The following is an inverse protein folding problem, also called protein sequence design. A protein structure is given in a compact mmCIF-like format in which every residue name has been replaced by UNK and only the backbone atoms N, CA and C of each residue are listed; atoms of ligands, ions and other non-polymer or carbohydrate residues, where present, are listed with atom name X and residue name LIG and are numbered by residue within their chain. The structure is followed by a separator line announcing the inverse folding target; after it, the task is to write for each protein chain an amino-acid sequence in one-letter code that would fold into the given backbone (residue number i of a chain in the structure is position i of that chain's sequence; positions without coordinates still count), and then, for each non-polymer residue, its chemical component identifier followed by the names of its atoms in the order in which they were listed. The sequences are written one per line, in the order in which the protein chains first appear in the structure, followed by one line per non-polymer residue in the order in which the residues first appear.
data_IF_149400037407
#
_entry.id   IF_149400037407
#
_cell.length_a   1.000
_cell.length_b   1.000
_cell.length_c   1.000
_cell.angle_alpha   90.00
_cell.angle_beta   90.00
_cell.angle_gamma   90.00
#
_symmetry.space_group_name_H-M   'P 1'
#
loop_
_entity.id
_entity.type
_entity.pdbx_description
1 polymer ?
#
# COMPACT_ATOMS: atom_id res chain seq x y z
N UNK A 1 17.31 27.43 14.41
CA UNK A 1 16.34 27.81 15.02
C UNK A 1 15.72 26.91 15.97
N UNK A 2 15.81 27.60 17.34
CA UNK A 2 15.14 26.59 18.57
C UNK A 2 13.50 26.67 18.34
N UNK A 3 13.02 25.06 18.03
CA UNK A 3 11.57 25.15 17.76
C UNK A 3 10.80 25.08 19.30
N UNK A 4 9.99 26.19 19.54
CA UNK A 4 9.59 25.99 20.98
C UNK A 4 8.39 25.24 20.70
N UNK A 5 8.25 24.04 21.39
CA UNK A 5 6.97 22.98 21.28
C UNK A 5 6.44 23.14 22.92
N UNK A 6 5.35 23.72 22.72
CA UNK A 6 5.44 23.91 24.31
C UNK A 6 4.73 23.05 25.09
N UNK A 7 5.10 21.37 25.00
CA UNK A 7 5.21 20.28 25.11
C UNK A 7 6.39 19.89 25.66
N UNK A 8 7.37 20.33 24.75
CA UNK A 8 8.63 19.86 25.43
C UNK A 8 8.66 18.31 24.73
N UNK A 9 7.94 17.85 23.45
CA UNK A 9 8.69 17.25 22.60
C UNK A 9 9.63 17.59 21.61
N UNK A 10 10.98 17.03 21.57
CA UNK A 10 11.59 17.35 20.48
C UNK A 10 11.85 16.14 19.58
N UNK A 11 10.71 16.49 18.34
CA UNK A 11 10.44 16.10 17.24
C UNK A 11 11.63 15.45 16.43
N UNK A 12 12.58 16.53 16.64
CA UNK A 12 13.83 15.91 15.27
C UNK A 12 14.04 15.01 15.40
N UNK A 13 14.53 14.56 13.62
CA UNK A 13 14.70 13.14 13.43
C UNK A 13 16.12 12.69 14.02
N UNK A 14 17.35 13.31 14.71
CA UNK A 14 18.21 13.39 15.39
C UNK A 14 17.34 12.84 16.48
N UNK A 15 16.90 13.45 17.54
CA UNK A 15 16.08 13.19 18.91
C UNK A 15 15.29 11.69 19.02
N UNK A 16 14.90 11.34 17.91
CA UNK A 16 13.80 10.23 17.42
C UNK A 16 15.08 9.18 17.41
N UNK A 17 16.04 9.23 16.61
CA UNK A 17 17.26 8.62 16.45
C UNK A 17 17.70 8.32 17.52
N UNK A 18 18.24 8.88 18.54
CA UNK A 18 19.13 8.93 19.54
C UNK A 18 18.26 8.16 20.58
N UNK A 19 16.74 8.20 20.63
CA UNK A 19 15.72 7.20 21.79
C UNK A 19 15.30 6.32 21.09
N UNK A 20 16.09 5.81 19.97
CA UNK A 20 15.56 4.18 19.19
C UNK A 20 16.36 3.50 19.85
N UNK A 21 15.92 2.17 20.88
CA UNK A 21 16.94 1.46 21.48
C UNK A 21 17.54 0.85 19.95
N UNK A 22 16.64 0.51 18.78
CA UNK A 22 17.30 0.05 17.43
C UNK A 22 18.07 0.35 16.48
N UNK A 23 18.91 1.79 17.17
CA UNK A 23 19.24 2.78 16.72
C UNK A 23 20.26 1.72 16.22
N UNK A 24 21.16 1.75 14.92
CA UNK A 24 22.59 0.63 14.39
C UNK A 24 22.80 -0.45 15.29
N UNK A 25 21.94 -1.19 15.28
CA UNK A 25 22.73 -2.81 15.41
C UNK A 25 24.10 -3.14 14.22
N UNK A 26 25.10 -2.39 14.49
CA UNK A 26 26.13 -2.84 13.70
C UNK A 26 25.70 -4.18 13.04
N UNK A 27 26.26 -4.53 11.24
CA UNK A 27 26.51 -5.22 10.59
C UNK A 27 27.17 -7.08 11.76
N UNK A 28 27.56 -6.60 12.14
CA UNK A 28 28.02 -7.48 13.54
C UNK A 28 27.67 -8.14 14.14
N UNK A 29 26.23 -7.96 14.26
CA UNK A 29 25.37 -8.59 15.09
C UNK A 29 25.52 -8.62 16.59
N UNK A 30 27.04 -7.94 17.34
CA UNK A 30 26.88 -7.77 18.97
C UNK A 30 26.36 -6.77 19.08
N UNK A 31 26.26 -6.96 20.56
CA UNK A 31 25.46 -6.40 21.66
C UNK A 31 26.84 -5.43 22.57
N UNK A 32 27.18 -4.40 21.87
CA UNK A 32 28.18 -3.48 22.61
C UNK A 32 27.94 -3.24 24.20
N UNK A 33 26.53 -3.16 24.59
CA UNK A 33 25.96 -2.92 26.21
C UNK A 33 25.65 -3.88 26.40
N UNK A 34 26.07 -5.05 26.23
CA UNK A 34 26.02 -6.59 27.16
C UNK A 34 27.85 -6.64 28.56
N UNK A 35 26.82 -6.71 29.34
CA UNK A 35 27.82 -6.93 30.69
C UNK A 35 27.96 -8.00 31.50
N UNK A 36 27.12 -9.28 30.18
CA UNK A 36 27.34 -10.58 30.42
C UNK A 36 28.32 -11.19 30.10
N UNK A 37 28.94 -12.62 31.06
CA UNK A 37 29.98 -13.26 30.54
C UNK A 37 29.49 -14.42 29.66
N UNK A 38 30.46 -15.43 28.89
CA UNK A 38 30.49 -16.29 27.80
C UNK A 38 29.30 -17.33 28.78
N UNK A 39 28.05 -17.63 27.93
CA UNK A 39 27.51 -19.28 28.39
C UNK A 39 28.05 -20.24 28.47
N UNK A 40 29.43 -20.30 27.37
CA UNK A 40 30.55 -21.80 27.46
C UNK A 40 31.05 -22.22 28.52
N UNK A 41 31.18 -23.86 28.74
CA UNK A 41 31.77 -24.27 30.00
C UNK A 41 33.41 -23.77 29.98
N UNK A 42 34.33 -23.27 30.99
CA UNK A 42 35.18 -22.59 30.71
C UNK A 42 35.74 -20.71 30.21
N UNK A 43 34.77 -20.53 29.60
CA UNK A 43 35.30 -19.07 28.97
C UNK A 43 34.75 -17.89 29.91
N UNK A 44 35.60 -17.13 30.35
CA UNK A 44 35.23 -15.72 30.71
C UNK A 44 35.37 -14.43 30.27
N UNK A 45 35.18 -15.02 28.79
CA UNK A 45 35.10 -13.67 27.90
C UNK A 45 33.35 -13.65 27.95
N UNK A 46 33.66 -11.96 27.15
CA UNK A 46 31.95 -11.24 27.35
C UNK A 46 31.00 -11.65 26.32
N UNK A 47 30.14 -11.87 26.69
CA UNK A 47 29.14 -12.63 26.18
C UNK A 47 28.56 -11.22 25.26
N UNK A 48 28.76 -11.01 23.79
CA UNK A 48 28.54 -10.33 23.24
C UNK A 48 27.35 -10.41 22.28
N UNK A 49 27.26 -11.52 22.06
CA UNK A 49 26.63 -12.43 21.05
C UNK A 49 25.25 -13.28 21.13
N UNK A 50 23.91 -13.05 21.06
CA UNK A 50 23.07 -14.04 21.50
C UNK A 50 22.60 -15.35 20.35
N UNK A 51 22.16 -16.80 20.77
CA UNK A 51 22.01 -17.51 20.51
C UNK A 51 21.15 -18.14 20.59
N UNK A 52 20.05 -18.63 19.78
CA UNK A 52 18.89 -19.34 20.73
C UNK A 52 18.91 -20.51 21.15
N UNK A 53 18.20 -20.68 22.09
CA UNK A 53 18.82 -21.86 22.96
C UNK A 53 17.59 -23.28 22.44
N UNK A 54 16.58 -23.14 21.64
CA UNK A 54 15.69 -23.93 20.99
C UNK A 54 15.11 -23.19 19.57
N UNK A 55 14.97 -24.29 18.65
CA UNK A 55 14.38 -23.58 17.37
C UNK A 55 12.70 -23.07 18.23
N UNK A 56 12.00 -23.71 19.10
CA UNK A 56 10.44 -23.64 19.36
C UNK A 56 10.39 -22.75 20.28
N UNK A 57 11.24 -22.34 21.41
CA UNK A 57 11.48 -21.40 22.29
C UNK A 57 12.00 -20.30 21.92
N UNK A 58 11.29 -19.33 21.40
CA UNK A 58 11.71 -17.93 20.80
C UNK A 58 12.02 -16.99 22.09
N UNK A 59 11.94 -17.04 23.49
CA UNK A 59 12.57 -16.08 24.57
C UNK A 59 13.67 -16.39 24.86
N UNK A 60 13.99 -17.51 24.84
CA UNK A 60 15.13 -18.04 25.57
C UNK A 60 16.57 -18.04 24.83
N UNK A 61 17.88 -17.29 25.15
CA UNK A 61 18.89 -17.21 24.81
C UNK A 61 20.05 -17.39 25.68
N UNK A 62 21.07 -18.06 24.71
CA UNK A 62 22.27 -18.43 24.78
C UNK A 62 23.30 -16.93 25.11
N UNK A 63 24.19 -16.39 25.75
CA UNK A 63 25.03 -15.29 25.32
C UNK A 63 26.51 -16.09 24.95
N UNK A 64 27.04 -15.60 24.12
CA UNK A 64 28.37 -16.11 23.55
C UNK A 64 29.30 -15.33 23.76
N UNK A 65 30.53 -15.43 23.46
CA UNK A 65 31.69 -14.48 22.57
C UNK A 65 32.12 -14.98 21.37
N UNK A 66 33.08 -14.60 20.62
CA UNK A 66 32.95 -14.19 18.98
C UNK A 66 33.27 -15.64 18.33
N UNK A 67 33.77 -16.56 19.30
CA UNK A 67 34.63 -17.92 18.95
C UNK A 67 33.43 -18.91 18.82
N UNK A 68 32.98 -19.12 20.47
CA UNK A 68 31.83 -19.87 20.28
C UNK A 68 30.39 -19.77 20.11
N UNK A 69 30.18 -18.47 19.50
CA UNK A 69 28.91 -18.15 18.98
C UNK A 69 29.12 -18.75 17.44
N UNK A 70 30.13 -19.13 16.52
CA UNK A 70 30.91 -19.43 15.57
C UNK A 70 30.51 -21.09 15.31
N UNK A 71 31.12 -21.40 16.60
CA UNK A 71 31.26 -22.62 16.93
C UNK A 71 29.32 -23.29 16.85
N UNK A 72 28.70 -22.46 17.52
CA UNK A 72 27.09 -22.61 18.02
C UNK A 72 26.78 -22.64 16.49
N UNK A 73 26.33 -21.73 15.72
CA UNK A 73 26.15 -21.64 14.48
C UNK A 73 26.53 -22.73 13.14
N UNK A 74 27.72 -23.08 13.61
CA UNK A 74 28.16 -24.52 12.61
C UNK A 74 27.36 -25.56 13.23
N UNK A 75 27.00 -25.83 14.13
CA UNK A 75 26.55 -26.75 14.92
C UNK A 75 24.92 -27.21 14.96
N UNK A 76 24.31 -25.36 14.66
CA UNK A 76 23.17 -25.41 14.70
C UNK A 76 22.50 -25.75 13.51
N UNK A 77 21.29 -26.46 13.76
CA UNK A 77 20.64 -27.17 12.60
C UNK A 77 19.15 -27.05 13.19
N UNK A 78 18.40 -26.06 12.60
CA UNK A 78 17.08 -25.85 12.99
C UNK A 78 16.16 -27.22 13.10
N UNK A 79 16.29 -28.13 12.16
CA UNK A 79 15.92 -29.53 11.27
C UNK A 79 16.00 -30.66 12.43
N UNK A 80 16.91 -30.55 13.35
CA UNK A 80 17.64 -31.38 14.24
C UNK A 80 16.24 -31.86 14.91
N UNK A 81 15.81 -32.66 15.32
CA UNK A 81 14.88 -33.79 16.02
C UNK A 81 13.42 -33.94 14.83
N UNK A 82 13.17 -33.20 14.22
CA UNK A 82 12.28 -32.89 13.01
C UNK A 82 12.34 -34.15 12.48
N UNK A 83 10.88 -34.51 12.36
CA UNK A 83 10.52 -35.94 11.35
C UNK A 83 10.43 -35.75 9.59
N UNK A 84 10.58 -36.30 9.39
CA UNK A 84 10.85 -36.35 7.48
C UNK A 84 9.43 -35.90 7.05
N UNK A 85 8.13 -35.92 7.98
CA UNK A 85 7.08 -35.57 7.13
C UNK A 85 7.06 -33.82 7.61
N UNK A 86 7.39 -33.97 8.73
CA UNK A 86 7.20 -32.13 9.33
C UNK A 86 8.30 -31.48 8.55
N UNK A 87 9.47 -31.72 8.13
CA UNK A 87 10.41 -31.12 7.16
C UNK A 87 9.65 -31.22 5.97
N UNK A 88 8.78 -31.72 5.04
CA UNK A 88 8.08 -31.73 3.67
C UNK A 88 7.06 -30.90 3.95
N UNK A 89 6.14 -30.91 5.30
CA UNK A 89 5.06 -30.18 5.26
C UNK A 89 5.75 -28.98 5.65
N UNK A 90 6.87 -28.29 6.42
CA UNK A 90 7.29 -27.17 6.19
C UNK A 90 7.63 -26.30 4.83
N UNK A 91 8.58 -27.18 4.07
CA UNK A 91 8.57 -26.55 2.65
C UNK A 91 7.44 -26.19 1.84
N UNK A 92 6.30 -27.71 1.99
CA UNK A 92 4.67 -27.06 1.16
C UNK A 92 4.77 -25.83 1.52
N UNK A 93 4.34 -25.49 2.63
CA UNK A 93 4.34 -24.11 3.51
C UNK A 93 4.74 -23.05 2.96
N UNK A 94 6.04 -23.32 3.06
CA UNK A 94 7.09 -21.84 2.32
C UNK A 94 7.02 -22.13 0.92
N UNK A 95 6.90 -23.31 0.21
CA UNK A 95 6.44 -22.69 -1.33
C UNK A 95 5.37 -21.71 -1.64
N UNK A 96 4.49 -21.90 -0.93
CA UNK A 96 3.41 -20.62 -0.95
C UNK A 96 3.24 -19.53 0.23
N UNK A 97 4.54 -19.08 0.46
CA UNK A 97 5.21 -17.97 1.80
C UNK A 97 4.28 -18.63 2.86
N UNK A 98 3.62 -19.18 3.24
CA UNK A 98 3.00 -19.30 4.64
C UNK A 98 1.56 -19.18 4.43
N UNK A 99 1.19 -19.24 3.38
CA UNK A 99 -0.22 -18.97 2.15
C UNK A 99 -1.21 -20.25 2.30
N UNK A 100 -1.98 -20.34 3.65
CA UNK A 100 -2.66 -21.49 3.09
C UNK A 100 -3.40 -21.46 1.80
N UNK A 101 -3.07 -22.53 0.64
CA UNK A 101 -3.66 -22.37 -0.66
C UNK A 101 -4.92 -23.43 -0.40
N UNK A 102 -6.06 -22.91 -1.36
CA UNK A 102 -7.32 -24.21 -1.53
C UNK A 102 -6.51 -24.82 -2.82
N UNK A 103 -6.24 -26.40 -3.06
CA UNK A 103 -6.63 -26.91 -4.14
C UNK A 103 -7.05 -26.67 -5.25
N UNK A 104 -6.86 -26.22 -6.44
CA UNK A 104 -7.69 -26.11 -7.66
C UNK A 104 -8.49 -27.12 -7.84
N UNK A 105 -9.69 -27.27 -7.98
CA UNK A 105 -10.53 -28.27 -8.28
C UNK A 105 -11.02 -29.40 -6.80
N UNK A 106 -11.14 -29.16 -5.92
CA UNK A 106 -11.35 -30.23 -4.58
C UNK A 106 -12.48 -29.29 -4.29
N UNK A 107 -13.70 -29.97 -4.73
CA UNK A 107 -14.64 -28.90 -3.57
C UNK A 107 -14.60 -29.74 -2.05
N UNK A 108 -15.03 -28.25 -1.20
CA UNK A 108 -15.03 -28.13 0.23
C UNK A 108 -15.64 -29.04 0.34
N UNK A 109 -15.75 -29.82 1.73
CA UNK A 109 -16.84 -30.16 2.47
C UNK A 109 -18.13 -30.00 2.82
N UNK A 110 -17.83 -28.42 2.49
CA UNK A 110 -19.58 -27.72 2.70
C UNK A 110 -20.17 -27.93 0.97
N UNK A 111 -18.98 -27.49 0.53
CA UNK A 111 -19.59 -27.60 -0.84
C UNK A 111 -20.37 -29.08 -1.56
N UNK A 112 -19.57 -29.97 -0.95
CA UNK A 112 -19.76 -31.94 -1.14
C UNK A 112 -21.20 -31.92 0.08
N UNK A 113 -21.32 -30.97 0.89
CA UNK A 113 -22.53 -31.15 1.66
C UNK A 113 -23.97 -30.51 1.00
N UNK A 114 -23.70 -29.50 0.41
CA UNK A 114 -24.23 -28.12 -0.09
C UNK A 114 -25.03 -29.71 -1.72
N UNK A 115 -24.16 -29.93 -2.18
CA UNK A 115 -24.23 -31.14 -3.79
C UNK A 115 -25.75 -32.22 -3.40
N UNK A 116 -24.93 -32.52 -1.70
CA UNK A 116 -26.30 -33.77 -1.28
C UNK A 116 -27.76 -33.06 -1.27
N UNK A 117 -27.72 -31.76 -1.06
CA UNK A 117 -28.88 -30.73 -1.02
C UNK A 117 -29.25 -30.51 -1.90
N UNK A 118 -29.06 -30.79 -3.26
CA UNK A 118 -29.17 -30.37 -4.44
C UNK A 118 -28.68 -29.28 -4.85
N UNK A 119 -27.56 -28.94 -3.98
CA UNK A 119 -26.79 -27.03 -4.21
C UNK A 119 -25.77 -27.30 -5.03
N UNK A 120 -25.56 -27.23 -6.20
CA UNK A 120 -24.30 -27.67 -7.13
C UNK A 120 -23.13 -26.53 -6.88
N UNK A 121 -23.58 -24.93 -6.55
CA UNK A 121 -22.63 -24.15 -6.45
C UNK A 121 -23.05 -23.11 -4.99
N UNK A 122 -22.50 -22.68 -3.94
CA UNK A 122 -22.54 -21.81 -3.03
C UNK A 122 -23.28 -20.54 -3.42
N UNK A 123 -23.24 -20.16 -4.89
CA UNK A 123 -23.85 -19.16 -5.20
C UNK A 123 -25.34 -19.09 -5.57
N UNK A 124 -25.87 -20.64 -6.44
CA UNK A 124 -26.83 -21.07 -6.71
C UNK A 124 -28.25 -20.81 -5.33
N UNK A 125 -27.42 -20.56 -4.10
CA UNK A 125 -28.93 -20.29 -2.97
C UNK A 125 -29.07 -18.58 -2.83
N UNK A 126 -28.39 -17.95 -3.65
CA UNK A 126 -28.75 -16.54 -4.23
C UNK A 126 -29.19 -15.97 -5.33
N UNK A 127 -29.41 -16.72 -6.12
CA UNK A 127 -30.38 -17.17 -6.97
C UNK A 127 -29.83 -16.48 -8.72
N UNK A 128 -30.59 -16.31 -9.20
CA UNK A 128 -30.12 -16.24 -11.05
C UNK A 128 -29.23 -14.37 -10.98
N UNK A 129 -29.40 -13.78 -9.71
CA UNK A 129 -28.47 -12.39 -9.00
C UNK A 129 -27.27 -12.34 -8.87
N UNK A 130 -26.70 -13.82 -8.58
CA UNK A 130 -25.81 -13.56 -7.62
C UNK A 130 -24.65 -12.97 -7.81
N UNK A 131 -24.32 -13.54 -9.23
CA UNK A 131 -22.73 -13.22 -9.99
C UNK A 131 -23.15 -11.87 -10.95
N UNK A 132 -24.71 -11.30 -11.05
CA UNK A 132 -24.44 -10.12 -11.66
C UNK A 132 -24.44 -8.80 -10.68
N UNK A 133 -23.34 -8.63 -9.98
CA UNK A 133 -22.96 -8.03 -9.49
C UNK A 133 -22.52 -6.18 -10.50
N UNK A 134 -23.56 -5.45 -10.94
CA UNK A 134 -23.51 -4.28 -11.26
C UNK A 134 -22.82 -3.91 -10.61
N UNK A 135 -21.41 -4.18 -11.70
CA UNK A 135 -19.69 -3.62 -11.03
C UNK A 135 -20.13 -1.93 -10.78
N UNK A 136 -19.18 -1.14 -10.34
CA UNK A 136 -19.29 0.29 -9.82
C UNK A 136 -19.64 1.29 -10.64
N UNK A 137 -20.06 0.86 -11.95
CA UNK A 137 -19.78 1.69 -12.65
C UNK A 137 -21.55 2.08 -13.34
N UNK A 138 -22.53 1.61 -12.31
CA UNK A 138 -23.92 2.14 -12.57
C UNK A 138 -24.06 2.87 -11.32
N UNK A 139 -23.39 3.36 -11.01
CA UNK A 139 -23.37 4.38 -9.87
C UNK A 139 -22.81 5.73 -10.11
N UNK A 140 -21.96 5.07 -11.00
CA UNK A 140 -20.84 6.08 -11.54
C UNK A 140 -21.65 7.02 -13.03
N UNK A 141 -22.99 6.98 -13.03
CA UNK A 141 -23.56 8.12 -13.71
C UNK A 141 -23.17 9.84 -13.10
N UNK A 142 -22.56 10.22 -12.37
CA UNK A 142 -21.73 10.87 -11.60
C UNK A 142 -20.69 11.12 -11.50
N UNK A 143 -19.41 11.35 -12.63
CA UNK A 143 -18.71 12.35 -12.73
C UNK A 143 -17.25 11.94 -12.46
N UNK A 144 -16.36 10.79 -12.32
CA UNK A 144 -14.89 11.45 -12.51
C UNK A 144 -14.42 9.51 -12.78
N UNK A 145 -14.04 9.63 -14.19
CA UNK A 145 -14.02 8.10 -14.84
C UNK A 145 -12.65 8.19 -14.91
N UNK A 146 -11.75 9.40 -14.83
CA UNK A 146 -10.36 9.12 -14.94
C UNK A 146 -9.49 10.15 -13.96
N UNK A 147 -8.66 9.41 -13.72
CA UNK A 147 -7.78 10.24 -12.64
C UNK A 147 -6.62 11.34 -13.47
N UNK A 148 -7.54 12.89 -13.19
CA UNK A 148 -6.98 14.22 -14.27
C UNK A 148 -6.06 14.24 -12.75
N UNK A 149 -4.87 15.33 -13.29
CA UNK A 149 -4.09 16.30 -12.79
C UNK A 149 -5.37 17.30 -11.96
N UNK A 150 -4.95 17.94 -11.13
CA UNK A 150 -5.39 18.96 -10.33
C UNK A 150 -6.26 20.31 -11.05
N UNK A 151 -5.40 20.51 -11.82
CA UNK A 151 -5.52 22.06 -12.77
C UNK A 151 -6.24 21.32 -14.00
N UNK A 152 -6.62 20.33 -14.46
CA UNK A 152 -7.38 19.73 -15.13
C UNK A 152 -8.88 19.58 -14.74
N UNK A 153 -8.37 19.23 -13.61
CA UNK A 153 -10.10 18.77 -12.90
C UNK A 153 -10.68 20.40 -12.78
N UNK A 154 -9.72 21.32 -12.15
CA UNK A 154 -10.75 22.91 -12.11
C UNK A 154 -10.79 23.38 -13.40
N UNK A 155 -9.94 23.30 -14.69
CA UNK A 155 -10.27 23.56 -15.57
C UNK A 155 -11.56 23.15 -15.95
N UNK A 156 -12.02 21.75 -16.20
CA UNK A 156 -13.67 20.83 -16.17
C UNK A 156 -14.22 21.60 -15.55
N UNK A 157 -13.99 21.88 -14.22
CA UNK A 157 -15.35 22.64 -13.74
C UNK A 157 -15.79 23.91 -14.36
N UNK A 158 -14.46 24.99 -14.41
CA UNK A 158 -14.44 26.06 -14.81
C UNK A 158 -15.53 26.18 -16.16
N UNK A 159 -15.16 25.08 -16.87
CA UNK A 159 -16.12 24.72 -18.22
C UNK A 159 -17.10 24.18 -18.54
N UNK A 160 -17.49 23.93 -16.92
CA UNK A 160 -18.86 23.08 -16.89
C UNK A 160 -18.73 21.46 -17.85
N UNK A 161 -17.40 21.54 -18.06
CA UNK A 161 -16.96 20.23 -18.86
C UNK A 161 -16.95 18.98 -18.17
N UNK A 162 -17.61 17.26 -19.32
CA UNK A 162 -17.19 16.16 -18.19
C UNK A 162 -16.36 16.05 -18.68
N UNK A 163 -15.91 15.07 -18.11
CA UNK A 163 -14.36 13.94 -18.44
C UNK A 163 -14.31 13.31 -19.42
N UNK A 164 -15.79 12.41 -20.19
CA UNK A 164 -15.72 11.46 -20.99
C UNK A 164 -15.95 12.53 -22.49
N UNK A 165 -15.71 13.71 -22.29
CA UNK A 165 -16.04 14.92 -23.45
C UNK A 165 -14.26 15.13 -24.60
N UNK A 166 -14.82 14.96 -26.00
CA UNK A 166 -13.51 15.27 -26.75
C UNK A 166 -12.99 16.62 -26.61
N UNK A 167 -12.26 16.77 -26.96
CA UNK A 167 -11.53 18.23 -26.78
C UNK A 167 -12.08 19.35 -27.57
N UNK A 168 -13.15 19.12 -29.34
CA UNK A 168 -13.94 19.40 -29.78
C UNK A 168 -15.23 20.10 -28.87
N UNK A 169 -15.59 18.60 -28.67
CA UNK A 169 -16.86 19.55 -27.38
C UNK A 169 -16.32 20.66 -26.57
N UNK A 170 -15.34 20.54 -25.81
CA UNK A 170 -14.82 21.31 -24.89
C UNK A 170 -14.41 22.56 -25.83
N UNK A 171 -14.09 22.80 -26.63
CA UNK A 171 -14.12 24.04 -27.79
C UNK A 171 -15.08 24.65 -27.92
N UNK A 172 -16.43 23.80 -28.03
CA UNK A 172 -17.95 24.15 -28.34
C UNK A 172 -18.23 24.81 -26.83
N UNK A 173 -18.53 24.53 -25.32
CA UNK A 173 -18.45 24.91 -24.91
C UNK A 173 -17.60 26.16 -24.01
N UNK A 174 -16.46 26.25 -24.56
CA UNK A 174 -15.72 27.20 -24.63
C UNK A 174 -15.82 28.72 -25.21
N UNK A 175 -16.21 28.16 -26.57
CA UNK A 175 -16.57 29.19 -27.45
C UNK A 175 -18.09 29.56 -27.24
N UNK A 176 -19.24 28.98 -26.35
CA UNK A 176 -20.32 29.18 -25.73
C UNK A 176 -20.50 30.33 -24.67
N UNK A 177 -19.23 30.38 -23.98
CA UNK A 177 -18.68 30.71 -22.36
C UNK A 177 -18.25 31.83 -22.54
N UNK A 178 -17.44 32.10 -23.86
CA UNK A 178 -16.97 33.82 -24.10
C UNK A 178 -18.38 34.27 -24.71
N UNK A 179 -19.16 34.18 -25.33
CA UNK A 179 -20.11 34.78 -26.26
C UNK A 179 -20.28 34.91 -25.12
N UNK A 180 -21.45 34.51 -23.89
CA UNK A 180 -22.15 35.17 -23.12
C UNK A 180 -21.37 35.81 -22.03
N UNK A 181 -19.77 35.74 -21.76
CA UNK A 181 -19.08 36.75 -20.75
C UNK A 181 -18.47 37.74 -21.71
N UNK A 182 -18.60 37.86 -23.02
CA UNK A 182 -18.14 39.19 -23.53
C UNK A 182 -18.54 40.45 -23.43
N UNK A 183 -18.01 41.40 -23.00
CA UNK A 183 -18.33 42.98 -22.21
C UNK A 183 -18.84 43.38 -23.79
N UNK A 184 -18.96 43.29 -24.74
CA UNK A 184 -19.88 44.20 -25.96
C UNK A 184 -21.08 43.76 -25.98
N UNK A 185 -21.54 42.09 -25.27
CA UNK A 185 -22.98 42.02 -25.52
C UNK A 185 -23.80 41.84 -23.72
N UNK A 186 -22.55 41.75 -22.94
CA UNK A 186 -22.90 42.80 -21.45
C UNK A 186 -22.79 44.11 -21.69
N UNK A 187 -22.75 45.49 -22.38
CA UNK A 187 -23.04 46.32 -22.34
C UNK A 187 -21.76 47.43 -21.70
N UNK A 188 -20.75 46.49 -21.36
CA UNK A 188 -19.31 47.33 -20.82
C UNK A 188 -19.71 46.56 -19.19
N UNK A 189 -20.21 46.17 -18.76
CA UNK A 189 -20.21 45.29 -17.59
C UNK A 189 -19.12 44.52 -16.90
N UNK A 190 -17.59 45.32 -16.12
CA UNK A 190 -16.73 44.92 -15.81
C UNK A 190 -17.02 43.53 -14.98
N UNK A 191 -17.95 43.33 -14.34
CA UNK A 191 -18.17 42.57 -13.39
C UNK A 191 -17.91 40.91 -13.57
N UNK A 192 -17.72 40.43 -15.38
CA UNK A 192 -17.58 39.03 -15.64
C UNK A 192 -15.86 39.14 -16.17
N UNK A 193 -15.25 40.35 -16.10
CA UNK A 193 -13.68 40.15 -16.53
C UNK A 193 -13.29 39.21 -16.04
N UNK A 194 -13.53 38.87 -15.23
CA UNK A 194 -12.91 38.04 -13.71
C UNK A 194 -13.03 36.66 -14.42
N UNK A 195 -14.79 36.27 -14.38
CA UNK A 195 -14.29 35.12 -14.80
C UNK A 195 -14.26 34.53 -16.18
N UNK A 196 -14.42 35.97 -17.67
CA UNK A 196 -13.93 35.61 -18.82
C UNK A 196 -12.20 35.04 -18.80
N UNK A 197 -11.67 35.48 -17.31
CA UNK A 197 -10.14 35.14 -17.49
C UNK A 197 -9.67 34.39 -16.86
N UNK A 198 -10.71 33.24 -16.31
CA UNK A 198 -11.15 32.23 -15.78
C UNK A 198 -10.80 30.88 -16.76
N UNK A 199 -11.95 31.51 -17.49
CA UNK A 199 -12.18 30.41 -19.04
C UNK A 199 -11.43 31.06 -19.92
N UNK A 200 -10.64 31.37 -20.06
CA UNK A 200 -9.71 31.39 -20.83
C UNK A 200 -8.44 30.46 -20.16
N UNK A 201 -8.03 30.83 -19.31
CA UNK A 201 -7.04 29.83 -18.43
C UNK A 201 -7.81 28.55 -18.61
N UNK A 202 -8.23 28.37 -18.22
CA UNK A 202 -9.29 26.67 -18.21
C UNK A 202 -9.41 26.29 -19.55
N UNK A 203 -9.37 27.09 -20.88
CA UNK A 203 -9.23 26.26 -21.97
C UNK A 203 -8.04 26.20 -22.37
N UNK A 204 -6.82 27.11 -21.76
CA UNK A 204 -5.40 26.89 -21.71
C UNK A 204 -4.79 25.93 -21.57
N UNK A 205 -5.07 25.30 -20.49
CA UNK A 205 -4.48 23.90 -19.65
C UNK A 205 -5.38 22.88 -20.52
N UNK A 206 -6.53 22.68 -20.81
CA UNK A 206 -7.19 21.78 -21.61
C UNK A 206 -6.34 21.11 -23.25
N UNK A 207 -6.17 22.74 -23.79
CA UNK A 207 -5.43 22.84 -25.22
C UNK A 207 -4.41 21.64 -25.06
N UNK A 208 -3.50 22.02 -23.88
CA UNK A 208 -2.34 21.47 -24.10
C UNK A 208 -1.72 20.10 -23.59
N UNK A 209 -3.12 19.75 -22.88
CA UNK A 209 -3.26 18.40 -21.73
C UNK A 209 -3.20 17.59 -23.17
N UNK A 210 -2.91 15.99 -22.87
CA UNK A 210 -2.74 14.74 -23.86
C UNK A 210 -4.04 13.96 -23.13
N UNK A 211 -4.67 14.00 -21.93
CA UNK A 211 -5.68 13.34 -21.21
C UNK A 211 -6.71 13.33 -22.00
N UNK A 212 -7.05 14.53 -22.70
CA UNK A 212 -8.16 15.04 -23.74
C UNK A 212 -7.85 14.08 -25.37
N UNK A 213 -8.64 13.53 -26.35
CA UNK A 213 -8.25 12.81 -27.40
C UNK A 213 -8.91 14.22 -28.25
N UNK A 214 -7.73 14.90 -29.08
CA UNK A 214 -7.94 15.57 -30.72
C UNK A 214 -8.81 14.31 -30.98
N UNK A 215 -10.37 14.53 -31.32
CA UNK A 215 -10.98 13.04 -32.38
C UNK A 215 -10.89 13.84 -33.67
N UNK A 216 -10.33 13.35 -34.59
CA UNK A 216 -10.86 13.43 -35.75
C UNK A 216 -12.30 13.54 -36.16
#
# INVERSE_FOLDING_TARGET
MAKNDPFGFDMSVSASKKKNPRGRRGMSGAFETSTRVCDHAGCEEAGKYRAPKSPDILDDYFWFCKEHVREYNLKWNFFDGSTEAEFSEQVDNDRVWGRSTKPFGKRSEEQRAWARLGVDDPHQVLGENATRNPGRNAAQQGGHTRRLPATERRALEVLDAKDSWSKAQIRKSYKALIKVLHPDMNGGDRSQEEQLSEVVWAWDQIKDSKSFRDKD
#
